data_IF_929239044158
#
_entry.id   IF_929239044158
#
_cell.length_a   1.000
_cell.length_b   1.000
_cell.length_c   1.000
_cell.angle_alpha   90.00
_cell.angle_beta   90.00
_cell.angle_gamma   90.00
#
_symmetry.space_group_name_H-M   'P 1'
#
loop_
_entity.id
_entity.type
_entity.pdbx_description
1 polymer ?
#
# COMPACT_ATOMS: atom_id res chain seq x y z
N UNK A 1 2.69 -13.77 -28.82
CA UNK A 1 4.11 -13.23 -28.20
C UNK A 1 4.01 -11.99 -28.59
N UNK A 2 3.33 -11.44 -29.20
CA UNK A 2 2.83 -9.72 -29.43
C UNK A 2 1.78 -9.59 -28.58
N UNK A 3 1.16 -10.59 -27.92
CA UNK A 3 0.03 -9.78 -26.56
C UNK A 3 1.38 -9.69 -25.05
N UNK A 4 1.96 -10.09 -25.31
CA UNK A 4 3.63 -9.59 -24.13
C UNK A 4 3.86 -8.84 -24.26
N UNK A 5 3.88 -8.53 -25.02
CA UNK A 5 4.78 -7.03 -25.52
C UNK A 5 3.71 -5.79 -25.46
N UNK A 6 2.54 -6.14 -25.82
CA UNK A 6 1.64 -5.28 -25.48
C UNK A 6 1.38 -4.78 -24.04
N UNK A 7 1.32 -6.04 -23.61
CA UNK A 7 1.15 -5.83 -21.45
C UNK A 7 2.71 -5.21 -21.36
N UNK A 8 3.69 -5.92 -21.73
CA UNK A 8 4.81 -5.07 -20.87
C UNK A 8 5.40 -3.81 -21.50
N UNK A 9 4.55 -3.48 -22.11
CA UNK A 9 4.27 -2.23 -23.21
C UNK A 9 3.01 -0.97 -21.99
N UNK A 10 2.09 -1.55 -21.81
CA UNK A 10 1.03 -1.23 -20.98
C UNK A 10 2.15 -1.05 -19.56
N UNK A 11 2.52 -2.05 -18.76
CA UNK A 11 2.73 -1.95 -17.28
C UNK A 11 3.85 -0.54 -17.58
N UNK A 12 4.73 -0.51 -18.49
CA UNK A 12 5.54 0.59 -18.39
C UNK A 12 4.93 1.89 -18.69
N UNK A 13 4.05 1.75 -19.58
CA UNK A 13 3.16 3.22 -20.10
C UNK A 13 2.54 3.83 -18.01
N UNK A 14 2.18 2.58 -17.91
CA UNK A 14 1.28 2.64 -16.35
C UNK A 14 1.96 3.39 -15.12
N UNK A 15 3.20 2.58 -15.72
CA UNK A 15 4.58 2.88 -13.87
C UNK A 15 4.86 4.35 -14.20
N UNK A 16 5.09 4.93 -15.93
CA UNK A 16 5.84 6.37 -16.23
C UNK A 16 4.52 7.44 -15.88
N UNK A 17 3.36 7.02 -16.11
CA UNK A 17 2.08 8.14 -15.69
C UNK A 17 1.66 8.11 -14.45
N UNK A 18 1.92 6.93 -13.55
CA UNK A 18 1.68 6.71 -12.35
C UNK A 18 2.35 7.67 -11.73
N UNK A 19 4.09 7.45 -12.06
CA UNK A 19 5.20 8.42 -11.54
C UNK A 19 4.97 10.08 -11.67
N UNK A 20 3.96 10.05 -12.93
CA UNK A 20 4.00 11.41 -13.35
C UNK A 20 2.87 12.14 -12.31
N UNK A 21 2.35 11.75 -11.17
CA UNK A 21 1.51 11.89 -10.36
C UNK A 21 -0.54 12.21 -11.00
N UNK A 22 -0.23 11.39 -12.23
CA UNK A 22 -1.88 11.01 -12.85
C UNK A 22 -2.59 10.66 -11.18
N UNK A 23 -4.05 10.60 -11.24
CA UNK A 23 -4.49 9.90 -10.28
C UNK A 23 -5.09 8.48 -10.75
N UNK A 24 -4.68 7.37 -9.91
CA UNK A 24 -5.29 6.07 -10.37
C UNK A 24 -6.56 5.97 -11.01
N UNK A 25 -7.41 6.75 -10.49
CA UNK A 25 -8.90 7.14 -11.36
C UNK A 25 -8.60 7.00 -12.66
N UNK A 26 -7.80 7.84 -12.79
CA UNK A 26 -7.92 8.64 -14.53
C UNK A 26 -7.01 7.51 -15.40
N UNK A 27 -5.63 6.92 -14.61
CA UNK A 27 -4.80 5.96 -15.22
C UNK A 27 -4.91 4.89 -15.52
N UNK A 28 -5.95 3.91 -14.59
CA UNK A 28 -6.72 2.68 -15.03
C UNK A 28 -7.46 2.64 -16.32
N UNK A 29 -8.57 3.64 -16.28
CA UNK A 29 -9.57 3.57 -17.81
C UNK A 29 -8.45 3.91 -19.04
N UNK A 30 -7.52 4.60 -18.60
CA UNK A 30 -6.67 5.10 -20.23
C UNK A 30 -5.34 4.49 -20.28
N UNK A 31 -5.19 3.56 -19.07
CA UNK A 31 -4.15 2.79 -19.98
C UNK A 31 -5.05 1.50 -20.35
N UNK A 32 -6.48 0.73 -20.23
CA UNK A 32 -7.09 -0.07 -20.14
C UNK A 32 -7.72 0.21 -21.78
N UNK A 33 -7.91 1.53 -21.92
CA UNK A 33 -8.51 1.63 -23.38
C UNK A 33 -7.13 1.71 -24.47
N UNK A 34 -6.51 1.99 -24.10
CA UNK A 34 -4.55 1.96 -24.75
C UNK A 34 -4.57 -0.09 -24.68
N UNK A 35 -4.78 -0.38 -23.92
CA UNK A 35 -4.07 -2.16 -23.91
C UNK A 35 -5.32 -2.49 -25.48
N UNK A 36 -6.42 -2.14 -25.02
CA UNK A 36 -7.89 -2.97 -25.89
C UNK A 36 -7.79 -1.68 -27.25
N UNK A 37 -7.12 -1.01 -27.98
CA UNK A 37 -7.34 -0.48 -29.29
C UNK A 37 -5.30 -1.81 -30.07
N UNK A 38 -4.89 -1.34 -28.65
CA UNK A 38 -3.29 -2.00 -29.39
C UNK A 38 -3.69 -3.72 -29.38
N UNK A 39 -4.34 -3.91 -28.66
CA UNK A 39 -4.52 -5.71 -28.67
C UNK A 39 -5.87 -6.07 -29.37
N UNK A 40 -6.78 -4.96 -30.19
CA UNK A 40 -7.82 -5.50 -30.81
C UNK A 40 -8.52 -6.10 -30.34
N UNK A 41 -9.00 -5.44 -28.69
CA UNK A 41 -9.99 -6.46 -28.55
C UNK A 41 -11.60 -5.61 -28.17
N UNK A 42 -12.57 -6.41 -28.22
CA UNK A 42 -13.66 -5.91 -28.22
C UNK A 42 -14.26 -4.79 -27.20
N UNK A 43 -13.56 -3.40 -27.47
CA UNK A 43 -13.94 -2.00 -27.14
C UNK A 43 -14.86 -2.23 -25.65
N UNK A 44 -15.92 -1.87 -25.87
CA UNK A 44 -17.04 -1.68 -24.82
C UNK A 44 -16.94 -2.62 -23.87
N UNK A 45 -17.37 -3.98 -24.63
CA UNK A 45 -17.13 -4.81 -24.00
C UNK A 45 -15.86 -5.54 -22.60
N UNK A 46 -14.73 -5.41 -23.32
CA UNK A 46 -13.58 -5.36 -22.37
C UNK A 46 -13.47 -4.05 -20.97
N UNK A 47 -14.19 -3.06 -21.57
CA UNK A 47 -14.31 -1.79 -20.79
C UNK A 47 -15.50 -2.40 -19.38
N UNK A 48 -16.44 -2.96 -20.06
CA UNK A 48 -17.80 -2.82 -18.96
C UNK A 48 -17.85 -4.66 -18.68
N UNK A 49 -16.62 -5.23 -19.11
CA UNK A 49 -16.86 -6.92 -18.60
C UNK A 49 -15.61 -7.08 -17.62
N UNK A 50 -14.56 -7.23 -18.07
CA UNK A 50 -13.05 -7.52 -17.27
C UNK A 50 -12.51 -6.45 -16.78
N UNK A 51 -12.46 -5.63 -16.76
CA UNK A 51 -12.07 -3.82 -16.53
C UNK A 51 -13.15 -3.70 -15.23
N UNK A 52 -14.38 -3.61 -15.72
CA UNK A 52 -15.48 -2.90 -14.61
C UNK A 52 -15.51 -4.48 -13.29
N UNK A 53 -15.51 -5.42 -13.89
CA UNK A 53 -15.73 -6.56 -12.70
C UNK A 53 -14.50 -6.44 -11.72
N UNK A 54 -13.31 -6.01 -12.34
CA UNK A 54 -12.00 -5.74 -11.45
C UNK A 54 -11.85 -4.73 -10.92
N UNK A 55 -12.38 -3.47 -11.54
CA UNK A 55 -12.41 -2.12 -10.45
C UNK A 55 -13.48 -1.59 -9.29
N UNK A 56 -14.58 -2.26 -9.90
CA UNK A 56 -16.02 -3.11 -9.39
C UNK A 56 -15.33 -3.57 -7.62
N UNK A 57 -15.08 -4.56 -7.70
CA UNK A 57 -14.43 -5.83 -7.12
C UNK A 57 -13.43 -5.05 -5.81
N UNK A 58 -12.22 -4.35 -6.49
CA UNK A 58 -11.33 -3.33 -5.90
C UNK A 58 -12.28 -2.93 -5.11
N UNK A 59 -13.40 -1.76 -5.51
CA UNK A 59 -13.69 -0.85 -4.65
C UNK A 59 -14.76 -1.54 -3.47
N UNK A 60 -15.28 -2.51 -3.93
CA UNK A 60 -16.28 -3.14 -3.19
C UNK A 60 -15.52 -3.75 -2.04
N UNK A 61 -14.42 -4.24 -1.81
CA UNK A 61 -13.49 -5.03 -0.87
C UNK A 61 -12.44 -4.23 -0.16
N UNK A 62 -12.11 -2.71 -0.94
CA UNK A 62 -11.23 -1.95 0.14
C UNK A 62 -11.66 -0.47 0.40
N UNK A 63 -13.11 -0.22 0.13
CA UNK A 63 -13.54 0.92 0.31
C UNK A 63 -13.77 1.46 1.73
N UNK A 64 -14.46 0.55 2.54
CA UNK A 64 -14.67 1.11 3.76
C UNK A 64 -12.85 1.11 4.73
N UNK A 65 -12.47 -0.13 4.02
CA UNK A 65 -11.26 0.23 4.68
C UNK A 65 -10.36 1.35 4.27
N UNK A 66 -10.02 2.06 3.21
CA UNK A 66 -9.66 3.27 2.75
C UNK A 66 -10.36 4.18 3.42
N UNK A 67 -11.68 4.19 3.41
CA UNK A 67 -12.23 5.46 3.90
C UNK A 67 -12.22 5.47 5.67
N UNK A 68 -12.34 4.63 6.20
CA UNK A 68 -12.36 4.70 7.58
C UNK A 68 -10.73 5.07 7.93
N UNK A 69 -10.08 4.62 7.32
CA UNK A 69 -8.79 5.04 7.48
C UNK A 69 -8.07 6.16 6.97
N UNK A 70 -8.83 6.96 6.08
CA UNK A 70 -8.67 8.17 5.72
C UNK A 70 -9.55 9.44 6.86
N UNK A 71 -10.57 8.63 7.08
CA UNK A 71 -11.02 9.34 8.20
C UNK A 71 -10.55 9.53 9.49
N UNK A 72 -9.97 8.12 10.11
CA UNK A 72 -9.02 7.80 10.80
C UNK A 72 -7.55 9.12 11.38
N UNK A 73 -7.35 9.00 9.82
CA UNK A 73 -5.82 10.04 9.64
C UNK A 73 -6.25 11.55 10.01
N UNK A 74 -7.93 11.59 9.33
CA UNK A 74 -7.50 13.18 9.22
C UNK A 74 -8.21 13.64 11.26
N UNK A 75 -9.16 12.46 11.76
CA UNK A 75 -9.39 12.82 13.05
C UNK A 75 -8.49 12.95 13.90
N UNK A 76 -6.82 11.92 13.62
CA UNK A 76 -6.09 12.02 14.32
C UNK A 76 -4.58 13.37 14.00
N UNK A 77 -5.12 14.16 12.98
CA UNK A 77 -4.40 15.38 12.72
C UNK A 77 -5.22 16.46 13.31
N UNK A 78 -6.22 16.47 12.87
CA UNK A 78 -7.11 17.85 13.85
C UNK A 78 -7.22 17.83 15.42
N UNK A 79 -7.24 16.27 15.83
CA UNK A 79 -7.19 16.30 17.81
C UNK A 79 -6.33 16.67 17.94
N UNK A 80 -5.10 16.45 16.94
CA UNK A 80 -3.55 16.56 17.70
C UNK A 80 -3.00 15.27 18.03
N UNK A 81 -3.74 14.32 18.05
CA UNK A 81 -3.43 12.77 18.85
C UNK A 81 -2.73 12.48 18.15
N UNK A 82 -2.38 12.42 17.26
CA UNK A 82 -0.47 11.95 16.50
C UNK A 82 0.25 12.62 17.12
N UNK A 83 -0.27 14.12 17.24
CA UNK A 83 1.50 14.98 18.03
C UNK A 83 1.85 14.04 19.53
N UNK A 84 0.60 14.26 19.83
CA UNK A 84 0.91 13.41 21.33
C UNK A 84 1.85 12.17 21.61
N UNK A 85 1.25 11.22 20.24
CA UNK A 85 1.97 9.80 20.43
C UNK A 85 3.41 9.93 19.68
N UNK A 86 3.81 11.05 18.90
CA UNK A 86 4.92 11.32 18.09
C UNK A 86 5.83 11.57 19.93
N UNK A 87 5.28 12.99 20.47
CA UNK A 87 5.66 13.48 21.33
C UNK A 87 6.71 12.12 22.63
N UNK A 88 5.92 11.20 22.69
CA UNK A 88 5.41 10.15 23.47
C UNK A 88 6.89 9.39 23.17
N UNK A 89 6.92 8.18 22.12
CA UNK A 89 7.73 8.12 21.15
C UNK A 89 9.03 8.22 20.98
N UNK A 90 9.25 9.65 20.71
CA UNK A 90 10.53 10.00 20.65
C UNK A 90 11.13 10.12 22.14
N UNK A 91 10.49 10.50 22.67
CA UNK A 91 11.03 10.33 24.35
C UNK A 91 11.61 8.90 24.92
N UNK A 92 10.81 7.94 24.16
CA UNK A 92 11.63 6.47 24.41
C UNK A 92 12.87 6.53 23.76
N UNK A 93 13.16 7.15 22.49
CA UNK A 93 14.10 7.23 21.31
C UNK A 93 14.63 7.63 21.80
N UNK A 94 14.79 9.22 22.30
CA UNK A 94 15.60 10.26 22.54
C UNK A 94 16.16 10.71 21.04
N UNK A 95 15.19 10.66 20.40
CA UNK A 95 15.29 11.03 18.60
C UNK A 95 16.16 10.72 17.77
N UNK A 96 16.82 9.61 17.99
CA UNK A 96 17.53 8.90 16.96
C UNK A 96 16.93 7.62 17.10
N UNK A 97 16.69 7.14 15.34
CA UNK A 97 16.30 6.11 15.09
C UNK A 97 14.81 6.12 14.75
N UNK A 98 13.94 7.67 14.64
CA UNK A 98 12.90 7.50 13.92
C UNK A 98 12.15 6.87 13.11
N UNK A 99 13.16 6.31 11.97
CA UNK A 99 12.64 5.42 10.56
C UNK A 99 12.49 4.00 10.87
N UNK A 100 13.30 3.03 11.64
CA UNK A 100 13.90 1.88 12.14
C UNK A 100 12.49 2.16 13.30
N UNK A 101 12.24 2.90 14.03
CA UNK A 101 11.05 2.82 15.04
C UNK A 101 9.59 2.23 14.17
N UNK A 102 9.52 3.33 13.13
CA UNK A 102 8.20 3.10 12.30
C UNK A 102 8.26 1.94 11.91
N UNK A 103 9.47 1.37 11.15
CA UNK A 103 9.50 0.62 10.26
C UNK A 103 9.15 -0.73 11.62
N UNK A 104 9.82 -1.03 12.53
CA UNK A 104 9.50 -1.67 13.38
C UNK A 104 8.04 -2.21 13.55
N UNK A 105 7.28 -0.91 14.24
CA UNK A 105 5.81 -0.63 14.74
C UNK A 105 4.42 -1.26 13.65
N UNK A 106 5.11 -0.93 12.33
CA UNK A 106 4.22 -1.18 11.30
C UNK A 106 4.39 -2.43 11.13
N UNK A 107 5.44 -2.73 11.04
CA UNK A 107 6.16 -4.24 10.85
C UNK A 107 5.02 -5.36 12.17
N UNK A 108 5.29 -5.08 13.25
CA UNK A 108 4.05 -5.74 14.49
C UNK A 108 2.99 -5.90 13.72
N UNK A 109 2.57 -4.61 13.57
CA UNK A 109 0.93 -4.19 13.64
C UNK A 109 0.37 -5.15 12.33
N UNK A 110 1.47 -5.12 11.26
CA UNK A 110 1.32 -6.09 10.23
C UNK A 110 1.49 -7.66 10.20
N UNK A 111 2.26 -8.00 10.99
CA UNK A 111 2.59 -9.29 11.50
C UNK A 111 1.43 -9.87 12.42
N UNK A 112 1.15 -9.14 13.23
CA UNK A 112 -0.59 -9.38 13.89
C UNK A 112 -1.62 -9.11 12.76
N UNK A 113 -1.40 -9.71 12.12
CA UNK A 113 -2.58 -9.96 10.60
C UNK A 113 -3.33 -8.18 10.24
N UNK A 114 -2.83 -7.14 10.78
CA UNK A 114 -3.34 -5.93 10.26
C UNK A 114 -2.83 -5.84 9.08
N UNK A 115 -4.02 -5.35 7.56
CA UNK A 115 -3.59 -5.30 6.54
C UNK A 115 -2.89 -3.96 6.22
N UNK A 116 -1.73 -3.88 5.48
CA UNK A 116 -0.30 -3.11 5.41
C UNK A 116 -1.21 -1.60 5.17
N UNK A 117 -2.06 -1.61 4.31
CA UNK A 117 -3.24 -0.11 3.91
C UNK A 117 -4.01 0.25 5.20
N UNK A 118 -4.08 -0.42 6.43
CA UNK A 118 -4.83 0.32 7.47
C UNK A 118 -3.76 0.53 7.68
N UNK A 119 -2.81 -0.58 8.40
CA UNK A 119 -1.27 0.29 8.96
C UNK A 119 -0.95 1.27 8.55
N UNK A 120 -0.81 1.66 7.15
CA UNK A 120 -0.46 3.26 6.61
C UNK A 120 -0.88 4.32 6.68
N UNK A 121 -2.89 3.85 7.18
CA UNK A 121 -3.57 4.78 7.33
C UNK A 121 -3.37 5.68 8.75
N UNK A 122 -3.12 4.68 9.57
CA UNK A 122 -2.99 5.16 11.26
C UNK A 122 -2.17 5.69 11.32
N UNK A 123 -0.68 5.16 10.87
CA UNK A 123 1.05 5.13 11.02
C UNK A 123 0.97 6.81 10.58
N UNK A 124 0.62 6.50 9.31
CA UNK A 124 1.12 8.08 8.40
C UNK A 124 1.22 9.85 9.18
N UNK A 125 0.04 9.55 10.49
CA UNK A 125 -0.30 11.28 10.29
C UNK A 125 0.96 10.92 11.68
N UNK A 126 1.17 9.91 12.37
CA UNK A 126 2.20 9.72 14.04
C UNK A 126 3.26 9.86 13.41
N UNK A 127 3.95 9.33 12.23
CA UNK A 127 4.82 9.06 11.51
C UNK A 127 5.26 10.56 11.07
N UNK A 128 4.53 11.12 10.41
CA UNK A 128 5.14 12.47 9.93
C UNK A 128 4.97 13.37 11.20
N UNK A 129 4.29 13.38 12.29
CA UNK A 129 4.62 14.26 13.06
C UNK A 129 6.01 14.24 13.90
N UNK A 130 6.78 12.61 13.62
CA UNK A 130 7.71 12.16 14.68
C UNK A 130 8.82 12.62 13.56
N UNK A 131 8.81 12.60 12.48
CA UNK A 131 9.47 12.89 10.90
C UNK A 131 9.85 14.88 11.17
N UNK A 132 9.04 14.94 11.21
CA UNK A 132 8.78 17.21 11.02
C UNK A 132 9.45 17.36 12.68
N UNK A 133 9.36 16.29 13.85
CA UNK A 133 10.13 16.32 15.30
C UNK A 133 11.59 16.27 14.99
N UNK A 134 11.96 15.67 13.89
CA UNK A 134 13.50 15.06 14.07
C UNK A 134 14.02 15.84 13.01
N UNK A 135 13.22 16.16 12.14
CA UNK A 135 13.73 17.19 11.11
C UNK A 135 14.52 16.29 10.27
N UNK A 136 13.80 15.21 9.75
CA UNK A 136 13.45 13.97 8.88
C UNK A 136 12.78 14.42 7.90
N UNK A 137 13.23 14.38 6.35
CA UNK A 137 12.71 14.70 5.45
C UNK A 137 11.54 13.77 5.29
N UNK A 138 10.28 14.49 5.00
CA UNK A 138 9.01 13.52 4.48
C UNK A 138 9.50 12.43 3.44
N UNK A 139 10.43 12.62 2.46
CA UNK A 139 10.54 12.03 1.49
C UNK A 139 10.57 10.33 2.09
N UNK A 140 11.10 10.33 2.96
CA UNK A 140 11.93 9.05 3.21
C UNK A 140 10.54 7.99 4.61
N UNK A 141 9.61 8.93 4.60
CA UNK A 141 8.43 8.72 5.46
C UNK A 141 7.59 7.35 5.00
N UNK A 142 7.51 7.21 3.40
CA UNK A 142 6.73 6.37 3.04
C UNK A 142 7.31 5.07 2.76
N UNK A 143 9.27 5.14 2.47
CA UNK A 143 9.74 3.87 2.59
C UNK A 143 9.62 3.64 4.13
N UNK A 144 9.93 4.06 4.95
CA UNK A 144 9.81 3.60 6.22
C UNK A 144 8.72 2.76 6.58
N UNK A 145 7.39 3.38 6.42
CA UNK A 145 6.02 2.32 6.60
C UNK A 145 6.14 0.78 5.71
N UNK A 146 6.65 1.75 4.59
CA UNK A 146 6.55 0.68 3.33
C UNK A 146 7.42 -0.79 4.12
N UNK A 147 8.99 -0.63 4.11
CA UNK A 147 9.86 -1.44 4.85
C UNK A 147 9.04 -1.91 5.91
N UNK A 148 8.24 -1.45 6.72
CA UNK A 148 7.47 -2.70 7.88
C UNK A 148 6.73 -3.70 7.28
N UNK A 149 5.59 -2.76 6.54
CA UNK A 149 4.33 -3.51 6.42
C UNK A 149 4.26 -4.15 4.99
N UNK A 150 5.64 -4.19 4.09
CA UNK A 150 5.32 -4.54 3.01
C UNK A 150 6.83 -5.33 2.76
N UNK A 151 7.32 -6.15 3.96
CA UNK A 151 8.89 -6.30 3.57
C UNK A 151 8.86 -7.67 4.99
N UNK A 152 9.27 -7.66 5.94
CA UNK A 152 9.51 -8.92 6.64
C UNK A 152 8.25 -9.19 7.49
N UNK A 153 6.97 -8.46 7.96
CA UNK A 153 6.65 -8.80 8.21
C UNK A 153 5.30 -9.72 7.35
N UNK A 154 5.08 -9.45 6.15
CA UNK A 154 4.41 -10.28 5.11
C UNK A 154 4.85 -11.55 4.99
N UNK A 155 6.39 -11.91 5.02
CA UNK A 155 7.08 -13.12 4.36
C UNK A 155 7.43 -13.81 5.52
N UNK A 156 7.44 -13.07 6.79
CA UNK A 156 8.10 -14.24 8.07
C UNK A 156 7.51 -15.10 8.33
N UNK A 157 7.77 -16.13 8.89
CA UNK A 157 6.58 -17.38 9.03
C UNK A 157 5.92 -16.86 10.39
N UNK A 158 4.52 -17.88 9.58
CA UNK A 158 3.85 -17.75 10.72
C UNK A 158 3.12 -16.48 10.56
N UNK A 159 3.45 -15.75 9.64
CA UNK A 159 2.48 -14.70 9.13
C UNK A 159 1.02 -14.70 8.38
N UNK A 160 0.11 -14.02 8.83
CA UNK A 160 -1.70 -14.60 8.48
C UNK A 160 -1.22 -13.25 7.32
N UNK A 161 -0.46 -13.24 6.21
CA UNK A 161 -0.72 -12.15 5.34
C UNK A 161 -0.78 -12.51 4.16
N UNK A 162 -1.70 -12.47 3.16
CA UNK A 162 -1.66 -12.86 1.95
C UNK A 162 -0.36 -13.57 1.21
N UNK A 163 0.41 -12.65 1.65
CA UNK A 163 1.80 -13.29 0.61
C UNK A 163 2.49 -14.10 1.07
N UNK A 164 1.93 -14.71 2.52
CA UNK A 164 2.42 -15.96 2.92
C UNK A 164 1.73 -17.07 2.66
N UNK A 165 0.52 -16.35 2.44
CA UNK A 165 -0.83 -17.41 2.76
C UNK A 165 -0.78 -18.22 1.06
N UNK A 166 -0.56 -17.73 0.13
CA UNK A 166 -0.60 -17.84 -1.37
C UNK A 166 0.28 -18.72 -1.47
N UNK A 167 1.89 -18.93 -1.92
CA UNK A 167 2.44 -19.75 -1.40
C UNK A 167 2.71 -20.74 -0.77
N UNK A 168 2.42 -20.96 0.33
CA UNK A 168 1.84 -21.80 1.53
C UNK A 168 0.70 -22.97 0.81
N UNK A 169 -0.81 -22.44 0.31
CA UNK A 169 -1.48 -22.82 -0.09
C UNK A 169 -1.06 -23.80 -1.30
N UNK A 170 -0.19 -23.09 -2.38
CA UNK A 170 0.17 -23.43 -3.56
C UNK A 170 1.64 -24.37 -3.50
N UNK A 171 2.16 -24.68 -2.20
CA UNK A 171 3.26 -25.75 -2.30
C UNK A 171 2.82 -26.85 -1.13
N UNK A 172 1.98 -25.96 -0.54
CA UNK A 172 1.24 -27.46 0.42
C UNK A 172 1.86 -27.40 1.91
N UNK A 173 2.71 -26.63 1.88
CA UNK A 173 3.71 -26.15 3.62
C UNK A 173 3.17 -25.45 4.84
N UNK A 174 3.03 -25.72 6.13
CA UNK A 174 3.08 -25.49 6.68
C UNK A 174 3.18 -23.55 6.95
N UNK A 175 2.42 -22.70 7.53
CA UNK A 175 2.92 -21.50 7.90
C UNK A 175 3.94 -21.10 8.34
N UNK A 176 4.57 -21.80 9.02
CA UNK A 176 6.04 -21.06 9.10
C UNK A 176 7.35 -21.82 8.92
N UNK A 177 6.91 -22.10 7.27
CA UNK A 177 8.04 -22.81 6.26
C UNK A 177 8.46 -21.03 5.45
N UNK A 178 8.22 -20.40 5.61
CA UNK A 178 8.90 -19.08 4.93
C UNK A 178 9.90 -18.43 5.48
#
# INVERSE_FOLDING_TARGET
MFDVIILILAIVLFSVLAFKGMSAIILGPLVSLILVILARLPGVDTMLGPYMTSASGYFKNYFLVFFVGALFGSIYEDTKAAKSIALMMSEITRGKFTAPLITLITGVLTFGGISGFVVYFVVYPIALQMFRRNDISRLILPAAISAGCWTFSMNSPGSPAIQNIIPMRSLGTPSTAA
#
